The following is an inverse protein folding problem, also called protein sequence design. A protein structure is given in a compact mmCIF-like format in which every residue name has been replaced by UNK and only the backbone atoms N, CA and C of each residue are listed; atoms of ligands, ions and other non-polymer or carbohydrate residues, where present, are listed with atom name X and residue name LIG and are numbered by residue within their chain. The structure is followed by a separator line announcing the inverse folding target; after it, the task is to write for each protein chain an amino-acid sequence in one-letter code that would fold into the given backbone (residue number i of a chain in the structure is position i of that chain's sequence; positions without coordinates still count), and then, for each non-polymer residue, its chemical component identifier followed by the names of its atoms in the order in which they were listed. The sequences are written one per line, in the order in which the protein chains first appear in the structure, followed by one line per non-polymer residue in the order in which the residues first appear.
data_IF_135618127518
#
_entry.id   IF_135618127518
#
_cell.length_a   1.000
_cell.length_b   1.000
_cell.length_c   1.000
_cell.angle_alpha   90.00
_cell.angle_beta   90.00
_cell.angle_gamma   90.00
#
_symmetry.space_group_name_H-M   'P 1'
#
loop_
_entity.id
_entity.type
_entity.pdbx_description
1 polymer ?
#
# COMPACT_ATOMS: atom_id res chain seq x y z
N UNK A 1 50.95 1.25 -34.50
CA UNK A 1 50.86 0.01 -33.64
C UNK A 1 51.36 -0.72 -32.05
N UNK A 2 52.54 -0.86 -32.34
CA UNK A 2 53.21 -2.00 -31.28
C UNK A 2 52.91 -1.02 -30.29
N UNK A 3 53.50 0.17 -30.16
CA UNK A 3 53.17 1.02 -29.16
C UNK A 3 52.18 1.02 -28.13
N UNK A 4 50.87 1.61 -28.75
CA UNK A 4 49.42 1.19 -28.64
C UNK A 4 48.75 0.14 -27.86
N UNK A 5 49.43 -1.07 -28.40
CA UNK A 5 48.90 -2.10 -27.85
C UNK A 5 50.24 -2.08 -26.61
N UNK A 6 50.96 -2.00 -26.20
CA UNK A 6 51.54 -2.29 -25.31
C UNK A 6 51.19 -1.18 -24.21
N UNK A 7 51.07 0.37 -24.38
CA UNK A 7 50.32 0.90 -23.86
C UNK A 7 48.63 0.93 -22.91
N UNK A 8 48.27 -0.21 -23.90
CA UNK A 8 46.66 -0.82 -24.05
C UNK A 8 47.04 -2.06 -22.81
N UNK A 9 47.82 -2.46 -23.09
CA UNK A 9 48.42 -3.71 -22.27
C UNK A 9 48.57 -3.00 -20.63
N UNK A 10 49.03 -2.48 -20.56
CA UNK A 10 49.98 -1.33 -19.39
C UNK A 10 48.99 -1.07 -18.47
N UNK A 11 47.63 -0.53 -19.41
CA UNK A 11 46.42 0.16 -18.38
C UNK A 11 45.72 -1.36 -18.00
N UNK A 12 45.26 -2.40 -18.77
CA UNK A 12 44.99 -3.27 -18.80
C UNK A 12 45.07 -3.97 -17.53
N UNK A 13 46.86 -4.29 -17.42
CA UNK A 13 47.21 -4.68 -16.15
C UNK A 13 47.51 -3.77 -15.00
N UNK A 14 47.94 -2.67 -14.99
CA UNK A 14 47.62 -1.39 -13.97
C UNK A 14 45.58 -1.74 -13.38
N UNK A 15 44.97 -2.13 -14.29
CA UNK A 15 43.73 -1.77 -14.12
C UNK A 15 43.15 -3.14 -13.37
N UNK A 16 43.77 -4.47 -13.51
CA UNK A 16 43.79 -5.74 -12.85
C UNK A 16 44.20 -5.21 -11.51
N UNK A 17 45.90 -5.18 -11.34
CA UNK A 17 46.23 -5.06 -9.97
C UNK A 17 45.70 -4.13 -8.62
N UNK A 18 44.95 -3.18 -9.65
CA UNK A 18 44.49 -1.83 -9.15
C UNK A 18 43.15 -2.44 -8.35
N UNK A 19 42.55 -3.83 -9.19
CA UNK A 19 40.91 -4.00 -8.81
C UNK A 19 41.30 -5.06 -7.91
N UNK A 20 41.93 -6.00 -7.83
CA UNK A 20 42.81 -6.73 -6.79
C UNK A 20 43.14 -6.95 -6.13
N UNK A 21 44.09 -5.63 -6.03
CA UNK A 21 44.40 -5.31 -4.43
C UNK A 21 42.89 -4.22 -3.79
N UNK A 22 42.64 -3.64 -4.38
CA UNK A 22 41.34 -2.80 -3.98
C UNK A 22 40.02 -4.28 -3.00
N UNK A 23 40.21 -5.09 -4.29
CA UNK A 23 39.37 -6.19 -3.50
C UNK A 23 39.67 -7.04 -2.58
N UNK A 24 41.03 -7.17 -2.31
CA UNK A 24 41.48 -8.39 -1.25
C UNK A 24 41.16 -6.93 -0.01
N UNK A 25 41.75 -5.65 -0.15
CA UNK A 25 41.69 -4.66 1.08
C UNK A 25 40.08 -4.40 1.64
N UNK A 26 39.09 -4.70 0.93
CA UNK A 26 37.75 -4.48 1.24
C UNK A 26 37.03 -6.08 1.28
N UNK A 27 37.64 -6.94 1.81
CA UNK A 27 37.66 -8.51 2.23
C UNK A 27 37.95 -8.10 4.00
N UNK A 28 38.91 -7.54 4.51
CA UNK A 28 39.71 -7.63 5.34
C UNK A 28 38.71 -6.88 6.22
N UNK A 29 38.88 -7.77 7.37
CA UNK A 29 37.95 -7.82 8.69
C UNK A 29 38.12 -6.61 9.38
N UNK A 30 38.81 -5.58 9.64
CA UNK A 30 38.39 -4.04 9.82
C UNK A 30 37.66 -3.51 9.05
N UNK A 31 37.82 -3.59 7.42
CA UNK A 31 37.47 -2.83 6.35
C UNK A 31 35.77 -3.13 6.34
N UNK A 32 35.50 -4.33 6.23
CA UNK A 32 34.10 -5.25 6.47
C UNK A 32 33.44 -4.65 7.86
N UNK A 33 34.26 -4.83 9.11
CA UNK A 33 33.51 -4.00 10.07
C UNK A 33 33.15 -2.79 9.92
N UNK A 34 33.87 -1.80 9.11
CA UNK A 34 33.83 -0.45 9.20
C UNK A 34 32.47 -0.23 7.88
N UNK A 35 32.83 -1.20 6.86
CA UNK A 35 31.60 -1.11 6.01
C UNK A 35 30.47 -1.22 6.53
N UNK A 36 30.19 -2.46 7.83
CA UNK A 36 28.99 -2.70 8.32
C UNK A 36 28.10 -1.78 9.40
N UNK A 37 29.31 -0.97 10.05
CA UNK A 37 28.68 0.18 10.87
C UNK A 37 27.97 1.43 9.50
N UNK A 38 28.75 1.27 8.81
CA UNK A 38 27.74 2.58 7.74
C UNK A 38 26.97 2.17 6.87
N UNK A 39 26.47 0.88 6.59
CA UNK A 39 25.87 0.44 5.45
C UNK A 39 24.46 -0.59 6.03
N UNK A 40 25.11 -1.24 7.29
CA UNK A 40 24.60 -2.20 8.26
C UNK A 40 24.39 -3.63 7.64
N UNK A 41 24.90 -4.03 6.32
CA UNK A 41 24.87 -4.78 5.42
C UNK A 41 25.88 -5.93 6.02
N UNK A 42 25.65 -7.29 6.29
CA UNK A 42 26.50 -8.33 6.58
C UNK A 42 27.15 -8.89 5.34
N UNK A 43 26.65 -9.07 4.33
CA UNK A 43 26.66 -9.26 3.24
C UNK A 43 27.37 -8.78 1.93
N UNK A 44 28.91 -8.93 1.43
CA UNK A 44 29.96 -8.16 1.25
C UNK A 44 29.05 -7.27 0.25
N UNK A 45 28.79 -8.24 -0.93
CA UNK A 45 28.14 -7.17 -2.21
C UNK A 45 26.98 -6.58 -1.98
N UNK A 46 26.38 -6.97 -0.53
CA UNK A 46 25.51 -5.68 0.14
C UNK A 46 26.13 -4.85 0.69
N UNK A 47 27.50 -5.09 1.40
CA UNK A 47 28.52 -3.86 1.89
C UNK A 47 28.56 -3.33 0.41
N UNK A 48 29.16 -3.56 -0.41
CA UNK A 48 29.67 -2.50 -1.67
C UNK A 48 28.72 -1.79 -2.13
N UNK A 49 27.56 -2.21 -2.27
CA UNK A 49 26.38 -1.89 -2.80
C UNK A 49 25.72 -0.54 -2.02
N UNK A 50 25.39 -0.73 -0.87
CA UNK A 50 25.21 0.21 -0.28
C UNK A 50 26.09 1.37 0.10
N UNK A 51 27.34 1.24 0.57
CA UNK A 51 28.51 2.28 0.38
C UNK A 51 28.14 2.97 -0.95
N UNK A 52 27.97 2.49 -2.04
CA UNK A 52 27.70 3.11 -3.53
C UNK A 52 26.67 3.90 -3.27
N UNK A 53 25.16 3.24 -3.03
CA UNK A 53 24.22 4.23 -2.76
C UNK A 53 24.46 5.31 -1.70
N UNK A 54 25.11 5.08 -0.65
CA UNK A 54 25.06 6.30 0.08
C UNK A 54 26.01 7.17 -0.37
N UNK A 55 27.24 7.19 -0.80
CA UNK A 55 28.32 7.82 -2.34
C UNK A 55 27.01 8.57 -3.00
N UNK A 56 26.19 8.15 -3.22
CA UNK A 56 25.10 8.40 -4.59
C UNK A 56 23.94 9.23 -4.27
N UNK A 57 23.68 9.23 -2.63
CA UNK A 57 22.92 10.13 -1.92
C UNK A 57 23.90 11.56 -2.24
N UNK A 58 24.58 11.07 -1.76
CA UNK A 58 25.63 12.66 -1.60
C UNK A 58 25.16 13.53 -2.53
N UNK A 59 25.31 13.07 -3.95
CA UNK A 59 24.68 13.64 -5.09
C UNK A 59 23.23 13.99 -5.65
N UNK A 60 22.49 13.36 -4.69
CA UNK A 60 21.11 13.50 -4.82
C UNK A 60 20.83 14.86 -4.15
N UNK A 61 19.81 15.61 -4.38
CA UNK A 61 19.55 16.91 -3.97
C UNK A 61 18.84 16.02 -2.50
N UNK A 62 19.35 16.56 -1.31
CA UNK A 62 18.62 16.59 -0.09
C UNK A 62 16.98 17.12 -0.22
N UNK A 63 16.54 15.93 0.31
CA UNK A 63 14.94 16.16 0.42
C UNK A 63 14.94 16.93 1.44
N UNK A 64 13.98 17.82 0.93
CA UNK A 64 13.50 18.79 1.81
C UNK A 64 12.21 18.29 2.85
N UNK A 65 12.54 17.60 4.22
CA UNK A 65 11.62 17.34 4.64
C UNK A 65 10.10 18.38 5.67
N UNK A 66 10.61 19.61 5.40
CA UNK A 66 9.94 20.42 5.86
C UNK A 66 9.36 20.46 7.21
N UNK A 67 10.44 20.32 8.13
CA UNK A 67 10.01 19.70 9.16
C UNK A 67 8.93 20.43 10.34
N UNK A 68 8.99 21.78 9.93
CA UNK A 68 7.75 22.96 10.55
C UNK A 68 6.61 22.82 9.57
N UNK A 69 6.01 21.97 8.27
CA UNK A 69 5.27 22.03 7.69
C UNK A 69 3.95 21.14 8.50
N UNK A 70 2.96 22.49 9.21
CA UNK A 70 1.72 21.45 8.97
C UNK A 70 1.00 21.01 8.14
N UNK A 71 0.80 19.64 8.20
CA UNK A 71 0.17 18.61 7.36
C UNK A 71 -1.24 19.12 7.54
N UNK A 72 -1.83 18.90 5.98
CA UNK A 72 -3.45 18.88 6.04
C UNK A 72 -3.70 18.15 7.02
N UNK A 73 -5.12 18.44 7.97
CA UNK A 73 -5.49 17.24 8.63
C UNK A 73 -4.69 17.46 9.11
N UNK A 74 -3.58 17.81 10.52
CA UNK A 74 -3.23 17.93 11.37
C UNK A 74 -3.40 18.24 12.67
N UNK A 75 -4.79 18.98 12.60
CA UNK A 75 -5.43 19.88 13.76
C UNK A 75 -6.88 18.94 13.94
N UNK A 76 -6.85 17.74 13.46
CA UNK A 76 -8.07 16.86 13.37
C UNK A 76 -7.76 15.68 14.60
N UNK A 77 -9.15 15.35 15.16
CA UNK A 77 -9.04 14.27 16.21
C UNK A 77 -7.79 13.13 15.31
N UNK A 78 -6.51 12.97 16.47
CA UNK A 78 -5.75 11.96 15.97
C UNK A 78 -5.98 10.64 15.65
N UNK A 79 -7.26 9.76 16.36
CA UNK A 79 -7.82 9.08 17.28
C UNK A 79 -8.45 7.96 16.31
N UNK A 80 -8.15 6.84 16.13
CA UNK A 80 -9.09 6.43 14.85
C UNK A 80 -9.09 5.04 15.16
N UNK A 81 -9.67 4.05 14.37
CA UNK A 81 -9.63 2.50 14.86
C UNK A 81 -10.00 1.83 13.33
N UNK A 82 -9.51 1.05 13.28
CA UNK A 82 -9.67 0.15 12.12
C UNK A 82 -11.57 -0.85 12.67
N UNK A 83 -11.95 -0.64 11.68
CA UNK A 83 -13.03 -1.83 11.74
C UNK A 83 -13.73 -2.99 10.41
N UNK A 84 -14.40 -3.98 10.95
CA UNK A 84 -14.49 -4.89 9.60
C UNK A 84 -16.19 -4.99 10.15
N UNK A 85 -16.64 -3.63 10.15
CA UNK A 85 -18.21 -3.83 10.25
C UNK A 85 -19.40 -4.73 9.00
N UNK A 86 -18.75 -5.28 7.92
CA UNK A 86 -18.97 -5.46 7.02
C UNK A 86 -18.90 -6.91 7.13
N UNK A 87 -18.74 -7.40 7.76
CA UNK A 87 -18.21 -8.98 8.58
C UNK A 87 -19.08 -9.06 9.36
N UNK A 88 -19.69 -8.29 9.78
CA UNK A 88 -21.05 -8.56 11.44
C UNK A 88 -22.13 -8.56 10.53
N UNK A 89 -23.24 -9.88 10.89
CA UNK A 89 -24.49 -9.90 9.91
C UNK A 89 -25.36 -9.44 10.75
N UNK A 90 -25.60 -9.27 11.88
CA UNK A 90 -26.33 -8.24 12.87
C UNK A 90 -26.41 -6.91 12.56
N UNK A 91 -27.12 -6.07 12.24
CA UNK A 91 -27.25 -4.62 11.82
C UNK A 91 -27.12 -4.00 13.34
N UNK A 92 -27.75 -4.76 14.56
CA UNK A 92 -27.53 -4.41 15.71
C UNK A 92 -26.72 -3.64 16.68
N UNK A 93 -26.13 -5.15 16.19
CA UNK A 93 -24.08 -5.19 17.04
C UNK A 93 -23.02 -4.10 15.97
N UNK A 94 -23.49 -3.73 14.63
CA UNK A 94 -22.63 -2.97 13.82
C UNK A 94 -22.87 -1.40 14.44
N UNK A 95 -24.38 -1.62 14.76
CA UNK A 95 -24.42 0.30 15.38
C UNK A 95 -23.88 0.26 16.85
N UNK A 96 -23.62 -1.03 17.21
CA UNK A 96 -23.26 -0.94 18.85
C UNK A 96 -21.68 -0.76 18.87
N UNK A 97 -20.94 -1.33 17.63
CA UNK A 97 -19.47 -1.20 17.72
C UNK A 97 -19.18 0.16 17.15
N UNK A 98 -20.03 1.06 16.53
CA UNK A 98 -19.81 2.46 16.05
C UNK A 98 -20.38 3.07 16.99
N UNK A 99 -21.07 3.18 17.88
CA UNK A 99 -21.44 3.73 19.37
C UNK A 99 -20.38 3.55 20.13
N UNK A 100 -20.00 2.27 20.55
CA UNK A 100 -18.61 1.88 21.46
C UNK A 100 -17.52 2.53 20.93
N UNK A 101 -17.10 2.52 19.74
CA UNK A 101 -15.95 3.66 18.97
C UNK A 101 -15.82 5.06 19.83
N UNK A 102 -17.32 5.60 19.51
CA UNK A 102 -17.78 7.16 20.06
C UNK A 102 -17.60 6.58 21.18
N UNK A 103 -17.81 5.82 22.26
CA UNK A 103 -18.11 6.12 23.56
C UNK A 103 -16.45 6.31 23.73
N UNK A 104 -15.88 5.61 23.20
CA UNK A 104 -14.25 5.74 23.45
C UNK A 104 -13.39 6.44 23.28
N UNK A 105 -14.02 7.47 22.45
CA UNK A 105 -12.92 8.79 22.36
C UNK A 105 -13.10 8.73 21.03
N UNK A 106 -12.56 7.49 20.22
CA UNK A 106 -12.47 7.50 18.03
C UNK A 106 -13.57 8.45 17.91
N UNK A 107 -12.52 9.29 16.72
CA UNK A 107 -13.39 9.99 16.14
C UNK A 107 -13.36 9.48 14.33
N UNK A 108 -12.66 8.62 13.99
CA UNK A 108 -12.49 8.14 12.84
C UNK A 108 -12.68 6.51 12.57
N UNK A 109 -13.55 6.29 11.77
CA UNK A 109 -13.35 4.51 11.69
C UNK A 109 -12.72 4.68 10.00
N UNK A 110 -11.75 3.35 10.10
CA UNK A 110 -10.99 3.08 8.95
C UNK A 110 -11.85 1.49 8.52
N UNK A 111 -12.89 2.01 7.79
CA UNK A 111 -13.51 0.87 7.41
C UNK A 111 -13.93 0.05 5.82
N UNK A 112 -13.59 -1.06 5.46
CA UNK A 112 -13.21 -1.69 4.92
C UNK A 112 -14.81 -1.74 3.48
N UNK A 113 -14.65 -1.10 2.12
CA UNK A 113 -15.71 -1.30 0.86
C UNK A 113 -15.06 -2.38 0.07
N UNK A 114 -14.91 -3.61 0.32
CA UNK A 114 -14.40 -4.84 -0.71
C UNK A 114 -15.46 -4.85 -1.80
N UNK A 115 -14.77 -4.37 -2.89
CA UNK A 115 -15.80 -4.85 -4.33
C UNK A 115 -16.08 -5.68 -4.57
N UNK A 116 -15.58 -6.61 -4.23
CA UNK A 116 -16.33 -8.18 -4.68
C UNK A 116 -17.51 -8.63 -3.71
N UNK A 117 -17.74 -7.27 -2.77
CA UNK A 117 -19.21 -7.58 -1.71
C UNK A 117 -20.00 -6.44 -2.65
N UNK A 118 -19.67 -5.45 -3.05
CA UNK A 118 -20.57 -4.38 -3.57
C UNK A 118 -20.81 -4.66 -5.00
N UNK A 119 -20.18 -5.39 -5.76
CA UNK A 119 -20.13 -5.14 -7.68
C UNK A 119 -20.06 -7.08 -7.41
N UNK A 120 -21.08 -7.78 -7.01
CA UNK A 120 -20.89 -8.85 -6.63
C UNK A 120 -20.88 -9.84 -8.16
N UNK A 121 -21.93 -9.96 -9.38
CA UNK A 121 -21.75 -10.46 -10.26
C UNK A 121 -21.88 -10.07 -11.59
N UNK A 122 -20.92 -9.10 -11.98
CA UNK A 122 -20.62 -8.38 -13.26
C UNK A 122 -20.75 -6.96 -13.09
N UNK A 123 -20.01 -6.36 -13.94
CA UNK A 123 -20.00 -4.98 -14.07
C UNK A 123 -21.22 -3.83 -14.08
N UNK A 124 -21.16 -3.02 -13.29
CA UNK A 124 -22.66 -2.45 -13.05
C UNK A 124 -23.86 -3.10 -12.04
N UNK A 125 -23.62 -4.19 -12.13
CA UNK A 125 -24.52 -4.72 -10.78
C UNK A 125 -24.41 -4.81 -9.56
N UNK A 126 -25.05 -4.78 -8.69
CA UNK A 126 -24.86 -4.04 -7.34
C UNK A 126 -26.16 -4.71 -6.54
N UNK A 127 -26.65 -6.03 -7.28
CA UNK A 127 -28.17 -6.75 -6.58
C UNK A 127 -27.30 -8.11 -5.85
N UNK A 128 -27.49 -8.11 -4.75
CA UNK A 128 -27.17 -9.02 -4.41
C UNK A 128 -27.86 -10.21 -3.76
N UNK A 129 -27.54 -11.19 -4.72
CA UNK A 129 -28.32 -12.81 -5.15
C UNK A 129 -27.82 -13.93 -4.57
N UNK A 130 -26.99 -13.68 -3.73
CA UNK A 130 -25.97 -14.67 -2.85
C UNK A 130 -27.54 -15.13 -1.98
N UNK A 131 -28.34 -14.85 -2.00
CA UNK A 131 -29.58 -14.83 -0.90
C UNK A 131 -30.90 -14.64 -1.48
N UNK A 132 -32.17 -15.34 -0.70
CA UNK A 132 -33.18 -15.20 -1.11
C UNK A 132 -33.94 -14.40 0.27
N UNK A 133 -35.09 -13.01 -0.28
CA UNK A 133 -34.85 -12.18 -1.11
C UNK A 133 -33.66 -11.81 -1.76
N UNK A 134 -33.98 -11.36 -3.34
CA UNK A 134 -32.44 -10.70 -3.11
C UNK A 134 -32.36 -8.98 -2.91
N UNK A 135 -31.28 -8.52 -2.89
CA UNK A 135 -31.81 -7.51 -1.50
C UNK A 135 -30.25 -6.09 -2.85
N UNK A 136 -30.00 -4.78 -2.39
CA UNK A 136 -29.37 -4.10 -2.90
C UNK A 136 -27.90 -4.88 -1.67
N UNK A 137 -26.93 -4.83 -2.57
CA UNK A 137 -25.34 -5.18 -2.35
C UNK A 137 -25.01 -3.48 -1.30
N UNK A 138 -25.20 -2.54 -1.58
CA UNK A 138 -25.30 -1.76 -1.07
C UNK A 138 -25.64 -1.35 0.65
N UNK A 139 -26.82 -1.94 0.56
CA UNK A 139 -27.90 -2.40 2.28
C UNK A 139 -27.29 -2.11 2.97
N UNK A 140 -25.70 -3.24 3.26
CA UNK A 140 -25.03 -3.11 4.33
C UNK A 140 -24.20 -2.02 4.55
N UNK A 141 -23.34 -1.28 3.22
CA UNK A 141 -22.81 -0.46 3.52
C UNK A 141 -23.86 1.10 3.71
N UNK A 142 -24.86 1.41 3.08
CA UNK A 142 -25.87 2.23 3.51
C UNK A 142 -25.65 2.49 5.37
N UNK A 143 -25.82 1.38 5.76
CA UNK A 143 -26.26 0.92 7.36
C UNK A 143 -25.02 1.50 7.72
N UNK A 144 -23.86 1.42 7.60
CA UNK A 144 -22.48 1.50 7.96
C UNK A 144 -22.23 3.00 7.92
N UNK A 145 -22.52 3.66 6.83
CA UNK A 145 -22.33 5.02 6.75
C UNK A 145 -23.69 5.64 7.31
N UNK A 146 -24.71 5.65 7.73
CA UNK A 146 -26.14 5.77 8.61
C UNK A 146 -25.50 6.03 9.85
N UNK A 147 -24.84 5.06 10.18
CA UNK A 147 -24.34 4.37 12.08
C UNK A 147 -23.50 4.86 12.07
N UNK A 148 -22.46 5.61 11.23
CA UNK A 148 -20.95 6.54 11.36
C UNK A 148 -21.48 8.27 12.18
N UNK A 149 -22.54 8.35 10.83
CA UNK A 149 -23.10 9.59 10.15
C UNK A 149 -23.94 9.86 12.04
N UNK A 150 -24.45 9.06 12.17
CA UNK A 150 -25.77 9.26 13.89
C UNK A 150 -24.75 8.95 15.04
N UNK A 151 -23.54 8.68 15.06
CA UNK A 151 -22.83 9.02 16.04
C UNK A 151 -21.53 10.02 15.96
N UNK A 152 -21.83 10.94 14.79
CA UNK A 152 -20.83 12.02 15.09
C UNK A 152 -19.18 11.49 14.39
N UNK A 153 -18.93 10.19 13.97
CA UNK A 153 -17.92 9.65 13.39
C UNK A 153 -17.80 9.80 11.75
N UNK A 154 -16.14 9.91 11.43
CA UNK A 154 -15.85 10.43 10.10
C UNK A 154 -15.32 8.86 9.53
N UNK A 155 -15.32 8.69 7.82
CA UNK A 155 -14.75 7.65 7.69
C UNK A 155 -13.75 7.61 6.82
N UNK A 156 -13.02 6.87 6.80
CA UNK A 156 -11.48 6.54 5.55
C UNK A 156 -12.38 5.33 5.45
N UNK A 157 -12.63 5.16 4.10
CA UNK A 157 -13.34 4.39 2.98
C UNK A 157 -12.14 3.67 2.48
N UNK A 158 -11.36 2.39 3.07
CA UNK A 158 -10.25 1.50 2.04
C UNK A 158 -11.38 0.59 1.12
N UNK A 159 -11.04 1.11 0.14
CA UNK A 159 -11.75 0.25 -1.37
C UNK A 159 -10.61 -0.83 -1.37
N UNK A 160 -11.11 -1.75 -1.52
CA UNK A 160 -10.19 -3.39 -2.01
C UNK A 160 -10.81 -4.50 -2.63
N UNK A 161 -11.01 -5.52 -2.34
CA UNK A 161 -10.63 -6.80 -3.12
C UNK A 161 -11.46 -6.99 -4.83
N UNK A 162 -11.16 -7.23 -5.52
CA UNK A 162 -11.73 -6.89 -6.80
C UNK A 162 -12.59 -8.36 -7.04
N UNK A 163 -13.85 -8.34 -7.74
CA UNK A 163 -14.77 -9.55 -7.60
C UNK A 163 -13.91 -10.34 -8.97
N UNK A 164 -14.64 -11.14 -8.95
CA UNK A 164 -13.86 -12.57 -9.82
C UNK A 164 -13.92 -12.63 -11.09
N UNK A 165 -14.91 -11.78 -11.79
CA UNK A 165 -15.26 -11.32 -13.15
C UNK A 165 -14.37 -10.09 -13.39
N UNK A 166 -13.57 -9.47 -12.67
CA UNK A 166 -12.61 -8.62 -13.36
C UNK A 166 -11.56 -9.39 -13.78
N UNK A 167 -11.37 -10.56 -14.06
CA UNK A 167 -10.69 -11.35 -14.38
C UNK A 167 -10.83 -12.65 -15.28
N UNK A 168 -10.38 -12.81 -16.63
CA UNK A 168 -10.26 -13.73 -17.59
C UNK A 168 -10.25 -14.88 -16.30
N UNK A 169 -9.35 -15.03 -15.90
CA UNK A 169 -9.49 -16.61 -14.96
C UNK A 169 -9.99 -16.89 -14.04
N UNK A 170 -11.04 -16.07 -13.86
CA UNK A 170 -11.96 -15.65 -12.61
C UNK A 170 -11.62 -15.66 -10.87
N UNK A 171 -12.03 -16.07 -10.31
CA UNK A 171 -11.72 -16.50 -8.75
C UNK A 171 -11.00 -18.02 -9.02
N UNK A 172 -9.55 -17.89 -8.78
CA UNK A 172 -8.74 -18.79 -9.60
C UNK A 172 -8.85 -20.15 -7.94
N UNK A 173 -9.51 -20.98 -8.80
CA UNK A 173 -9.29 -22.69 -8.10
C UNK A 173 -9.01 -22.80 -6.98
N UNK A 174 -8.00 -22.33 -6.32
CA UNK A 174 -7.08 -22.67 -5.15
C UNK A 174 -6.77 -21.06 -3.78
N UNK A 175 -8.11 -19.92 -4.20
CA UNK A 175 -7.73 -19.27 -2.84
C UNK A 175 -6.53 -18.11 -3.03
N UNK A 176 -5.45 -18.13 -3.98
CA UNK A 176 -4.21 -17.61 -4.01
C UNK A 176 -4.66 -16.22 -5.09
N UNK A 177 -5.53 -16.28 -5.56
CA UNK A 177 -5.60 -14.78 -6.86
C UNK A 177 -7.62 -14.10 -5.94
N UNK A 178 -7.64 -13.84 -4.90
CA UNK A 178 -9.08 -13.09 -4.37
C UNK A 178 -8.33 -12.03 -3.86
N UNK A 179 -7.16 -11.79 -4.06
CA UNK A 179 -6.45 -10.20 -4.06
C UNK A 179 -5.57 -9.92 -4.99
N UNK A 180 -5.96 -10.82 -6.43
CA UNK A 180 -5.09 -10.02 -7.46
C UNK A 180 -5.79 -9.09 -8.23
N UNK A 181 -4.92 -8.26 -8.96
CA UNK A 181 -5.44 -6.80 -9.31
C UNK A 181 -6.61 -7.44 -10.56
N UNK A 182 -7.51 -6.47 -10.80
CA UNK A 182 -8.23 -6.50 -12.03
C UNK A 182 -7.42 -6.34 -13.54
N UNK A 183 -7.58 -7.42 -14.90
CA UNK A 183 -7.31 -7.54 -15.74
C UNK A 183 -7.35 -6.02 -16.44
N UNK A 184 -7.93 -5.26 -15.76
CA UNK A 184 -8.35 -3.92 -16.54
C UNK A 184 -8.61 -2.85 -15.58
N UNK A 185 -7.91 -1.53 -15.62
CA UNK A 185 -7.98 -0.97 -14.01
C UNK A 185 -8.53 0.03 -14.00
N UNK A 186 -9.73 0.22 -15.70
CA UNK A 186 -10.54 0.84 -15.66
C UNK A 186 -12.31 0.57 -15.22
N UNK A 187 -12.44 -1.15 -14.90
CA UNK A 187 -12.75 -1.25 -14.20
C UNK A 187 -12.88 -1.08 -12.46
N UNK A 188 -11.99 -0.88 -11.67
CA UNK A 188 -11.77 -0.29 -10.96
C UNK A 188 -12.09 1.13 -10.50
N UNK A 189 -11.83 2.06 -11.59
CA UNK A 189 -12.00 3.21 -11.52
C UNK A 189 -13.21 3.60 -12.00
N UNK A 190 -13.92 2.52 -12.71
CA UNK A 190 -15.61 2.35 -12.56
C UNK A 190 -16.24 2.72 -10.96
N UNK A 191 -15.73 1.43 -10.90
CA UNK A 191 -16.65 0.72 -9.32
C UNK A 191 -16.20 2.30 -8.16
N UNK A 192 -15.10 3.03 -8.23
CA UNK A 192 -14.56 3.90 -7.55
C UNK A 192 -15.39 5.08 -7.79
N UNK A 193 -15.55 5.35 -8.99
CA UNK A 193 -16.80 6.50 -9.22
C UNK A 193 -18.17 6.08 -8.88
N UNK A 194 -18.53 5.04 -8.76
CA UNK A 194 -20.07 4.71 -7.85
C UNK A 194 -19.86 4.70 -6.47
N UNK A 195 -18.79 4.62 -6.00
CA UNK A 195 -19.20 4.62 -4.45
C UNK A 195 -18.82 5.86 -4.23
N UNK A 196 -17.72 6.67 -4.67
CA UNK A 196 -17.80 8.49 -4.56
C UNK A 196 -18.80 8.74 -4.82
N UNK A 197 -19.53 8.55 -6.29
CA UNK A 197 -20.60 9.35 -6.47
C UNK A 197 -21.80 8.62 -5.08
N UNK A 198 -21.65 8.05 -4.82
CA UNK A 198 -23.25 7.74 -4.31
C UNK A 198 -22.82 8.12 -2.75
N UNK A 199 -21.70 8.11 -2.12
CA UNK A 199 -21.71 8.94 -0.69
C UNK A 199 -21.30 10.40 -0.77
N UNK A 200 -21.37 11.30 -2.05
CA UNK A 200 -21.31 12.42 -2.35
C UNK A 200 -21.84 13.41 -1.44
N UNK A 201 -21.06 13.76 -0.36
CA UNK A 201 -20.97 14.96 0.56
C UNK A 201 -20.98 14.19 2.09
N UNK A 202 -21.10 12.82 1.96
CA UNK A 202 -21.05 11.76 3.21
C UNK A 202 -19.32 11.67 3.76
N UNK A 203 -18.70 10.87 2.82
CA UNK A 203 -17.84 10.53 2.92
C UNK A 203 -16.42 11.69 2.11
N UNK A 204 -15.84 11.75 2.93
CA UNK A 204 -14.38 12.68 2.46
C UNK A 204 -13.14 11.83 2.23
N UNK A 205 -12.71 10.84 2.67
CA UNK A 205 -11.42 10.18 2.66
C UNK A 205 -11.22 8.58 2.18
N UNK A 206 -10.91 8.41 1.13
CA UNK A 206 -10.78 6.87 0.61
C UNK A 206 -9.62 6.60 0.50
N UNK A 207 -8.83 5.53 0.12
CA UNK A 207 -7.90 4.28 0.58
C UNK A 207 -8.04 3.50 -0.61
#
# INVERSE_FOLDING_TARGET
MRVALRQTLYLWLSLLVLSGLSFLILQLAPVRGWLWQHTGEEVFLAQVKGLSDLLGDRLRPSVDLAPAAVGEYAEVNPFGVNTFLEQEADPAKRVLAVQMAATAGYHWLRQEFPWEDIEIHGKGDFEDRRHEPYRSAWDKYDQIVDAAEANGMELIVRLSNPPGWTRAQGEGENNVDTFAPPDNVQDFADFVSAVVSRYQGRIRYYQ
#
